data_IF_619021018912
#
_entry.id   IF_619021018912
#
_cell.length_a   1.000
_cell.length_b   1.000
_cell.length_c   1.000
_cell.angle_alpha   90.00
_cell.angle_beta   90.00
_cell.angle_gamma   90.00
#
_symmetry.space_group_name_H-M   'P 1'
#
loop_
_entity.id
_entity.type
_entity.pdbx_description
1 polymer ?
#
# COMPACT_ATOMS: atom_id res chain seq x y z
N UNK A 1 -9.39 -15.82 18.71
CA UNK A 1 -9.17 -15.83 17.20
C UNK A 1 -8.28 -14.88 17.29
N UNK A 2 -7.39 -14.19 16.49
CA UNK A 2 -6.37 -13.22 16.55
C UNK A 2 -7.17 -13.04 14.93
N UNK A 3 -8.16 -11.71 15.24
CA UNK A 3 -8.72 -11.36 13.61
C UNK A 3 -7.32 -10.57 12.86
N UNK A 4 -7.36 -10.29 11.81
CA UNK A 4 -6.41 -10.05 11.13
C UNK A 4 -6.93 -8.47 10.92
N UNK A 5 -5.93 -8.15 11.31
CA UNK A 5 -5.77 -6.40 11.34
C UNK A 5 -6.14 -5.56 10.22
N UNK A 6 -5.97 -6.26 8.76
CA UNK A 6 -6.49 -5.62 7.74
C UNK A 6 -7.73 -5.87 6.94
N UNK A 7 -8.30 -4.94 6.36
CA UNK A 7 -9.41 -5.09 5.63
C UNK A 7 -9.58 -6.24 4.16
N UNK A 8 -10.80 -6.81 4.19
CA UNK A 8 -10.18 -7.88 3.76
C UNK A 8 -11.32 -7.48 2.23
N UNK A 9 -10.68 -6.55 1.59
CA UNK A 9 -11.68 -5.81 0.71
C UNK A 9 -12.14 -6.74 -0.79
N UNK A 10 -10.70 -7.53 -1.06
CA UNK A 10 -10.62 -8.36 -2.09
C UNK A 10 -11.63 -9.65 -2.28
N UNK A 11 -11.34 -9.84 -0.74
CA UNK A 11 -11.97 -11.17 -0.60
C UNK A 11 -13.33 -11.24 -0.33
N UNK A 12 -13.82 -10.19 0.56
CA UNK A 12 -15.07 -9.87 0.50
C UNK A 12 -15.91 -9.58 -0.82
N UNK A 13 -15.64 -8.73 -1.84
CA UNK A 13 -15.86 -8.35 -2.99
C UNK A 13 -15.79 -9.79 -3.77
N UNK A 14 -14.94 -10.52 -3.75
CA UNK A 14 -15.30 -12.11 -4.47
C UNK A 14 -16.33 -13.05 -3.90
N UNK A 15 -16.61 -12.83 -2.85
CA UNK A 15 -17.27 -13.30 -2.08
C UNK A 15 -18.90 -12.68 -2.03
N UNK A 16 -18.76 -11.82 -2.26
CA UNK A 16 -20.46 -11.12 -2.93
C UNK A 16 -20.80 -11.34 -4.07
N UNK A 17 -19.75 -10.97 -5.04
CA UNK A 17 -20.20 -11.30 -6.81
C UNK A 17 -20.54 -12.88 -6.65
N UNK A 18 -19.77 -13.55 -5.85
CA UNK A 18 -19.92 -14.75 -6.39
C UNK A 18 -21.21 -15.38 -5.97
N UNK A 19 -21.65 -15.09 -4.86
CA UNK A 19 -22.85 -15.12 -3.88
C UNK A 19 -24.31 -14.70 -4.98
N UNK A 20 -24.06 -13.47 -5.49
CA UNK A 20 -24.73 -12.50 -6.26
C UNK A 20 -25.38 -13.49 -7.25
N UNK A 21 -24.20 -14.36 -8.23
CA UNK A 21 -24.50 -15.14 -8.86
C UNK A 21 -25.07 -16.62 -8.90
N UNK A 22 -25.13 -16.71 -7.16
CA UNK A 22 -25.61 -18.51 -6.86
C UNK A 22 -24.83 -19.80 -7.10
N UNK A 23 -23.28 -18.67 -6.96
CA UNK A 23 -22.37 -19.98 -7.33
C UNK A 23 -21.89 -20.51 -5.99
N UNK A 24 -21.82 -21.77 -5.77
CA UNK A 24 -20.52 -22.17 -5.04
C UNK A 24 -19.14 -22.25 -5.08
N UNK A 25 -18.68 -22.15 -4.13
CA UNK A 25 -16.91 -21.86 -3.89
C UNK A 25 -16.40 -22.88 -4.96
N UNK A 26 -16.77 -24.23 -5.30
CA UNK A 26 -16.27 -25.39 -5.92
C UNK A 26 -17.26 -25.12 -7.28
N UNK A 27 -17.92 -24.23 -7.61
CA UNK A 27 -18.20 -24.03 -9.04
C UNK A 27 -17.79 -23.24 -9.54
N UNK A 28 -17.13 -22.04 -8.55
CA UNK A 28 -16.36 -21.13 -9.46
C UNK A 28 -14.73 -21.52 -9.46
N UNK A 29 -14.75 -22.20 -8.53
CA UNK A 29 -13.24 -22.90 -8.75
C UNK A 29 -12.68 -23.58 -10.48
N UNK A 30 -14.11 -24.49 -10.76
CA UNK A 30 -14.14 -24.87 -11.72
C UNK A 30 -14.00 -24.03 -12.97
N UNK A 31 -14.33 -22.56 -12.73
CA UNK A 31 -14.64 -22.33 -13.96
C UNK A 31 -12.94 -21.16 -14.51
N UNK A 32 -11.65 -21.89 -13.77
CA UNK A 32 -10.24 -21.77 -13.80
C UNK A 32 -9.88 -22.06 -14.90
N UNK A 33 -8.96 -21.97 -15.61
CA UNK A 33 -8.01 -22.63 -16.36
C UNK A 33 -6.42 -22.45 -16.26
N UNK A 34 -5.53 -23.47 -15.40
CA UNK A 34 -6.61 -24.57 -15.27
C UNK A 34 -7.54 -24.22 -13.96
N UNK A 35 -8.55 -25.48 -13.77
CA UNK A 35 -9.26 -25.61 -12.28
C UNK A 35 -8.47 -25.75 -11.51
N UNK A 36 -8.76 -24.74 -10.52
CA UNK A 36 -8.39 -24.29 -9.19
C UNK A 36 -9.24 -25.44 -8.08
N UNK A 37 -8.66 -25.35 -7.00
CA UNK A 37 -9.38 -26.19 -5.93
C UNK A 37 -10.46 -25.33 -5.25
N UNK A 38 -11.46 -25.75 -4.15
CA UNK A 38 -12.25 -25.16 -3.33
C UNK A 38 -11.90 -24.50 -2.25
N UNK A 39 -10.64 -25.22 -1.75
CA UNK A 39 -9.89 -24.32 -0.57
C UNK A 39 -9.05 -22.97 -0.74
N UNK A 40 -8.64 -23.17 -2.19
CA UNK A 40 -7.98 -21.63 -2.62
C UNK A 40 -8.93 -20.70 -3.08
N UNK A 41 -10.01 -20.77 -3.44
CA UNK A 41 -11.35 -20.07 -3.75
C UNK A 41 -11.33 -19.42 -1.64
N UNK A 42 -11.95 -20.76 -1.16
CA UNK A 42 -11.78 -20.08 0.39
C UNK A 42 -10.89 -19.49 0.83
N UNK A 43 -9.85 -19.74 0.91
CA UNK A 43 -8.30 -18.89 0.98
C UNK A 43 -8.26 -17.62 0.82
N UNK A 44 -8.25 -17.47 -0.89
CA UNK A 44 -8.73 -16.32 -1.06
C UNK A 44 -10.16 -15.09 -0.68
N UNK A 45 -11.31 -15.58 -0.74
CA UNK A 45 -12.37 -14.90 -0.19
C UNK A 45 -11.94 -14.55 1.54
N UNK A 46 -11.41 -15.63 2.21
CA UNK A 46 -10.71 -15.23 3.64
C UNK A 46 -9.51 -14.08 3.44
N UNK A 47 -9.12 -13.87 2.72
CA UNK A 47 -7.47 -12.76 2.39
C UNK A 47 -6.68 -14.03 3.24
N UNK A 48 -6.88 -15.27 3.42
CA UNK A 48 -5.47 -15.69 3.88
C UNK A 48 -3.88 -16.32 2.44
N UNK A 49 -4.69 -16.32 1.29
CA UNK A 49 -4.12 -16.19 0.21
C UNK A 49 -4.12 -15.33 -1.12
N UNK A 50 -2.92 -14.70 -1.19
CA UNK A 50 -3.26 -13.19 -1.76
C UNK A 50 -3.74 -14.07 -3.42
N UNK A 51 -4.86 -13.41 -4.59
CA UNK A 51 -4.72 -13.91 -5.67
C UNK A 51 -3.61 -13.44 -6.52
N UNK A 52 -2.79 -14.46 -7.46
CA UNK A 52 -2.37 -14.56 -8.42
C UNK A 52 -2.83 -13.11 -9.68
N UNK A 53 -2.31 -12.77 -9.96
CA UNK A 53 -2.33 -11.89 -11.27
C UNK A 53 -2.64 -12.86 -12.37
N UNK A 54 -1.99 -13.77 -12.58
CA UNK A 54 -2.20 -14.38 -13.39
C UNK A 54 -4.33 -15.62 -13.62
N UNK A 55 -4.65 -15.56 -12.67
CA UNK A 55 -6.29 -15.58 -12.04
C UNK A 55 -6.77 -14.68 -12.48
N UNK A 56 -6.15 -13.14 -12.64
CA UNK A 56 -7.40 -12.51 -12.34
C UNK A 56 -8.39 -11.94 -13.73
N UNK A 57 -7.83 -12.06 -15.12
CA UNK A 57 -8.69 -12.84 -15.90
C UNK A 57 -9.61 -13.66 -16.06
N UNK A 58 -9.34 -14.82 -15.67
CA UNK A 58 -10.40 -16.01 -15.38
C UNK A 58 -11.33 -15.81 -14.39
N UNK A 59 -10.74 -15.11 -12.95
CA UNK A 59 -11.85 -14.71 -12.08
C UNK A 59 -12.80 -13.85 -12.48
N UNK A 60 -12.23 -12.51 -13.15
CA UNK A 60 -13.44 -11.18 -13.91
C UNK A 60 -14.30 -12.34 -15.09
N UNK A 61 -14.20 -12.94 -15.72
CA UNK A 61 -14.76 -13.67 -16.85
C UNK A 61 -15.97 -14.21 -16.16
N UNK A 62 -15.10 -15.15 -15.22
CA UNK A 62 -16.12 -16.18 -13.94
C UNK A 62 -17.55 -15.17 -13.65
N UNK A 63 -16.90 -14.03 -12.97
CA UNK A 63 -17.74 -13.46 -12.11
C UNK A 63 -18.50 -12.33 -12.67
N UNK A 64 -18.36 -12.23 -14.11
CA UNK A 64 -18.97 -11.01 -15.38
C UNK A 64 -18.66 -9.75 -14.71
N UNK A 65 -17.72 -9.46 -14.06
CA UNK A 65 -16.81 -8.06 -13.51
C UNK A 65 -15.71 -7.42 -14.41
N UNK A 66 -15.76 -6.06 -14.81
CA UNK A 66 -14.92 -5.67 -15.68
C UNK A 66 -13.18 -5.95 -14.50
N UNK A 67 -12.15 -5.97 -15.52
CA UNK A 67 -10.75 -5.84 -14.82
C UNK A 67 -10.40 -5.20 -13.85
N UNK A 68 -10.34 -3.76 -14.26
CA UNK A 68 -10.27 -2.25 -13.67
C UNK A 68 -10.71 -2.86 -12.70
N UNK A 69 -11.92 -3.18 -12.10
CA UNK A 69 -12.65 -2.73 -10.61
C UNK A 69 -12.01 -3.95 -9.89
N UNK A 70 -11.56 -5.27 -10.35
CA UNK A 70 -10.54 -6.11 -9.19
C UNK A 70 -9.61 -5.24 -9.10
N UNK A 71 -8.83 -4.67 -10.37
CA UNK A 71 -7.41 -4.33 -10.02
C UNK A 71 -7.30 -3.03 -9.32
N UNK A 72 -8.07 -2.34 -9.33
CA UNK A 72 -8.79 -1.20 -8.12
C UNK A 72 -8.49 -1.65 -7.04
N UNK A 73 -9.22 -2.80 -6.54
CA UNK A 73 -9.57 -3.10 -5.33
C UNK A 73 -8.32 -3.77 -4.51
N UNK A 74 -7.43 -4.43 -5.48
CA UNK A 74 -6.29 -5.20 -5.28
C UNK A 74 -4.99 -4.49 -5.03
N UNK A 75 -5.19 -3.15 -5.78
CA UNK A 75 -4.11 -1.76 -5.97
C UNK A 75 -4.16 -1.42 -4.38
N UNK A 76 -5.82 -1.15 -3.91
CA UNK A 76 -5.80 -0.35 -2.88
C UNK A 76 -5.41 -1.04 -1.28
N UNK A 77 -6.09 -3.15 -1.49
CA UNK A 77 -5.53 -3.59 -0.44
C UNK A 77 -4.28 -3.73 -0.50
N UNK A 78 -3.13 -3.61 -1.39
CA UNK A 78 -1.84 -3.64 -1.42
C UNK A 78 -0.96 -2.57 -0.81
N UNK A 79 -1.53 -0.99 -1.18
CA UNK A 79 -1.18 0.19 -0.60
C UNK A 79 -1.74 0.06 1.12
N UNK A 80 -2.60 -0.12 1.47
CA UNK A 80 -2.81 -0.81 3.29
C UNK A 80 -2.16 -1.56 3.18
N UNK A 81 -1.77 -2.81 3.20
CA UNK A 81 -0.38 -3.88 3.13
C UNK A 81 0.63 -2.95 3.31
N UNK A 82 1.26 -2.60 2.56
CA UNK A 82 2.34 -1.86 2.25
C UNK A 82 2.54 -0.48 3.45
N UNK A 83 1.79 -0.01 3.59
CA UNK A 83 1.49 0.89 4.68
C UNK A 83 1.98 0.58 6.04
N UNK A 84 0.92 -0.30 6.54
CA UNK A 84 1.21 -1.03 7.52
C UNK A 84 2.84 -1.86 7.67
N UNK A 85 3.40 -2.40 6.38
CA UNK A 85 4.70 -2.65 6.99
C UNK A 85 5.95 -0.95 6.58
N UNK A 86 5.55 -0.33 6.49
CA UNK A 86 6.21 0.59 6.39
C UNK A 86 6.30 1.85 7.58
N UNK A 87 5.13 1.69 8.11
CA UNK A 87 4.66 1.97 9.51
C UNK A 87 5.02 1.24 10.66
N UNK A 88 5.49 -0.01 10.37
CA UNK A 88 5.91 -0.48 11.23
C UNK A 88 7.64 -0.59 11.07
N UNK A 89 8.25 0.90 11.86
CA UNK A 89 9.40 1.05 12.17
C UNK A 89 9.64 0.24 13.36
N UNK A 90 10.77 -1.11 13.31
CA UNK A 90 11.40 -1.96 14.32
C UNK A 90 11.64 -0.91 15.26
N UNK A 91 11.51 -0.48 16.10
CA UNK A 91 11.66 0.15 16.97
C UNK A 91 13.53 0.57 17.63
N UNK A 92 14.26 0.35 16.76
CA UNK A 92 15.99 0.74 17.19
C UNK A 92 16.19 1.26 16.07
N UNK A 93 15.80 1.93 14.74
CA UNK A 93 16.12 2.93 13.67
C UNK A 93 14.99 3.62 13.70
N UNK A 94 15.38 4.94 13.98
CA UNK A 94 14.30 6.21 13.37
C UNK A 94 14.88 6.63 11.69
N UNK A 95 13.87 5.48 10.94
CA UNK A 95 14.22 6.32 9.44
C UNK A 95 12.69 7.78 9.57
N UNK A 96 13.09 9.00 8.86
CA UNK A 96 11.80 9.25 8.95
C UNK A 96 11.18 9.28 8.07
N UNK A 97 9.65 9.21 8.38
CA UNK A 97 8.90 9.22 7.12
C UNK A 97 9.01 9.87 6.17
N UNK A 98 9.24 9.21 4.85
CA UNK A 98 10.11 10.14 3.48
C UNK A 98 8.58 9.42 2.51
N UNK A 99 7.32 9.10 3.16
CA UNK A 99 6.17 8.90 1.95
C UNK A 99 5.43 10.55 2.11
N UNK A 100 5.79 11.28 1.25
CA UNK A 100 5.07 12.35 0.98
C UNK A 100 3.89 12.09 0.55
N UNK A 101 3.03 12.17 0.95
CA UNK A 101 1.65 11.78 1.06
C UNK A 101 0.59 12.74 0.19
N UNK A 102 1.14 14.11 0.27
CA UNK A 102 -0.04 15.26 -0.37
C UNK A 102 0.67 15.75 -1.55
N UNK A 103 0.04 15.48 -2.61
CA UNK A 103 0.31 16.16 -4.00
C UNK A 103 1.23 17.29 -4.22
N UNK A 104 0.57 18.37 -3.02
CA UNK A 104 0.91 19.73 -3.12
C UNK A 104 2.87 19.63 -2.49
N UNK A 105 3.05 18.35 -1.41
CA UNK A 105 4.48 18.17 -1.05
C UNK A 105 4.97 17.53 -1.98
N UNK A 106 4.29 16.83 -2.78
CA UNK A 106 5.33 16.49 -3.90
C UNK A 106 5.70 17.49 -4.88
N UNK A 107 4.94 18.31 -5.07
CA UNK A 107 5.23 19.14 -6.30
C UNK A 107 6.33 19.88 -5.75
N UNK A 108 6.05 20.05 -4.41
CA UNK A 108 7.60 21.21 -3.97
C UNK A 108 8.61 20.55 -4.06
N UNK A 109 8.89 19.21 -3.27
CA UNK A 109 9.77 18.30 -3.59
C UNK A 109 10.40 18.15 -4.83
N UNK A 110 9.81 18.25 -5.55
CA UNK A 110 10.12 17.74 -7.05
C UNK A 110 10.84 19.19 -7.60
N UNK A 111 10.43 20.47 -7.15
CA UNK A 111 10.80 21.66 -7.72
C UNK A 111 12.15 21.96 -6.59
N UNK A 112 12.37 21.67 -5.42
CA UNK A 112 13.36 21.60 -4.46
C UNK A 112 14.46 20.79 -5.34
N UNK A 113 13.90 19.64 -5.84
CA UNK A 113 15.02 18.88 -6.48
C UNK A 113 15.54 19.63 -7.89
N UNK A 114 15.05 19.59 -8.67
CA UNK A 114 15.09 20.29 -9.89
C UNK A 114 15.69 21.72 -9.75
N UNK A 115 15.69 22.31 -8.42
CA UNK A 115 16.52 23.50 -8.14
C UNK A 115 17.82 23.25 -8.12
N UNK A 116 17.72 22.30 -6.91
CA UNK A 116 19.19 21.80 -6.33
C UNK A 116 19.85 20.89 -7.93
N UNK A 117 19.40 20.58 -8.08
CA UNK A 117 20.10 19.71 -9.74
C UNK A 117 21.05 20.79 -10.53
N UNK A 118 20.09 21.78 -10.45
CA UNK A 118 20.80 22.67 -11.62
C UNK A 118 21.57 24.06 -11.13
N UNK A 119 21.53 24.47 -9.32
CA UNK A 119 21.93 25.02 -8.76
C UNK A 119 23.83 24.50 -9.15
N UNK A 120 24.58 25.52 -8.73
CA UNK A 120 26.34 25.73 -8.48
C UNK A 120 26.41 24.27 -7.33
N UNK A 121 28.53 24.36 -7.47
CA UNK A 121 28.25 23.46 -6.42
C UNK A 121 28.52 24.58 -4.82
N UNK A 122 28.62 25.91 -4.79
CA UNK A 122 28.35 26.67 -3.78
C UNK A 122 27.57 27.17 -3.23
N UNK A 123 26.13 26.86 -4.24
CA UNK A 123 24.97 27.01 -3.91
C UNK A 123 23.98 26.30 -3.25
N UNK A 124 24.80 24.44 -3.95
CA UNK A 124 24.81 23.43 -3.49
C UNK A 124 24.66 23.12 -2.10
N UNK A 125 26.25 23.75 -1.27
CA UNK A 125 26.41 23.97 -0.38
C UNK A 125 26.01 24.65 0.64
N UNK A 126 25.00 25.53 0.56
CA UNK A 126 24.51 26.47 1.19
C UNK A 126 23.31 26.41 1.52
N UNK A 127 22.93 25.49 0.31
CA UNK A 127 21.17 24.87 0.73
C UNK A 127 21.71 23.44 1.60
N UNK A 128 22.23 23.12 1.26
CA UNK A 128 22.57 21.56 2.41
C UNK A 128 23.01 21.59 3.52
N UNK A 129 23.96 22.99 3.94
CA UNK A 129 24.45 23.47 5.74
C UNK A 129 22.72 24.51 6.45
N UNK A 130 22.16 24.81 5.17
CA UNK A 130 20.68 25.70 5.39
C UNK A 130 19.50 24.25 5.84
N UNK A 131 19.49 23.49 5.27
CA UNK A 131 18.66 22.17 5.44
C UNK A 131 19.31 21.44 6.68
N UNK A 132 20.50 21.06 6.99
CA UNK A 132 21.19 20.82 8.27
C UNK A 132 20.67 21.45 9.64
N UNK A 133 20.67 22.80 9.54
CA UNK A 133 20.38 23.91 10.33
C UNK A 133 18.98 23.64 10.59
N UNK A 134 17.87 23.78 10.30
CA UNK A 134 16.52 22.81 10.05
C UNK A 134 16.34 22.44 10.71
N UNK A 135 17.08 20.85 10.51
CA UNK A 135 17.04 19.70 10.88
C UNK A 135 17.70 19.68 12.26
N UNK A 136 18.55 20.39 12.31
CA UNK A 136 19.69 20.41 14.17
C UNK A 136 18.74 21.10 15.09
N UNK A 137 17.36 22.33 14.37
CA UNK A 137 16.92 23.06 15.26
C UNK A 137 15.49 22.80 15.40
N UNK A 138 15.07 21.72 14.25
CA UNK A 138 14.05 20.88 14.91
C UNK A 138 14.10 19.59 15.76
N UNK A 139 15.21 19.34 15.90
CA UNK A 139 15.63 18.15 16.95
C UNK A 139 15.56 18.50 18.08
N UNK A 140 16.05 19.43 18.46
CA UNK A 140 16.35 20.24 19.63
C UNK A 140 15.09 20.51 20.50
N UNK A 141 14.23 20.99 19.74
CA UNK A 141 12.76 21.57 19.99
C UNK A 141 11.75 20.12 20.57
N UNK A 142 12.08 19.10 19.80
CA UNK A 142 11.36 17.73 20.16
C UNK A 142 12.44 17.46 21.40
N UNK A 143 12.92 17.19 21.48
CA UNK A 143 14.27 16.56 22.80
C UNK A 143 13.82 17.63 23.80
N UNK A 144 13.31 18.77 23.64
CA UNK A 144 13.17 19.90 24.83
C UNK A 144 11.63 19.61 25.53
N UNK A 145 10.71 19.31 24.66
CA UNK A 145 9.42 18.95 25.03
C UNK A 145 9.25 17.31 25.92
N UNK A 146 10.11 16.52 25.36
CA UNK A 146 10.06 15.25 25.66
C UNK A 146 10.72 15.32 27.42
N UNK A 147 11.10 16.32 27.87
CA UNK A 147 12.19 16.16 29.32
C UNK A 147 10.93 16.94 30.20
N UNK A 148 10.17 17.29 29.84
CA UNK A 148 8.93 18.50 30.59
C UNK A 148 7.50 17.32 30.73
N UNK A 149 7.23 16.03 30.30
CA UNK A 149 5.96 15.20 30.77
C UNK A 149 6.43 13.99 31.32
#
# INVERSE_FOLDING_TARGET
>A
MKESKYPKLVGEFIKQKREDLGLSQKELGQLFDPPVTTQFISNVERGVTPLPPSHVAFLTKALNVAEEEVMTLLEKEYAVKLSSRLGKVNSTNKCPNLLISDPVEFELMKKLYEFFSKANPKDKALITDSIQKIISTNNVANNAGSAAS
#
